data_IF_115485644987
#
_entry.id   IF_115485644987
#
_cell.length_a   1.000
_cell.length_b   1.000
_cell.length_c   1.000
_cell.angle_alpha   90.00
_cell.angle_beta   90.00
_cell.angle_gamma   90.00
#
_symmetry.space_group_name_H-M   'P 1'
#
loop_
_entity.id
_entity.type
_entity.pdbx_description
1 polymer ?
#
# COMPACT_ATOMS: atom_id res chain seq x y z
N UNK A 1 4.31 -3.01 9.18
CA UNK A 1 4.16 -2.56 7.18
C UNK A 1 5.36 -3.67 6.66
N UNK A 2 4.45 -4.17 5.41
CA UNK A 2 4.96 -4.92 4.47
C UNK A 2 5.17 -4.84 2.94
N UNK A 3 6.19 -4.92 2.30
CA UNK A 3 6.77 -4.43 1.27
C UNK A 3 5.37 -4.52 -0.21
N UNK A 4 4.66 -5.30 0.07
CA UNK A 4 3.61 -5.85 -0.80
C UNK A 4 2.51 -6.57 -0.38
N UNK A 5 1.21 -6.36 -1.15
CA UNK A 5 -0.06 -6.24 -0.23
C UNK A 5 -0.18 -8.08 -0.07
N UNK A 6 0.49 -9.11 -1.01
CA UNK A 6 0.42 -10.38 -0.94
C UNK A 6 1.14 -10.38 -0.01
N UNK A 7 2.39 -10.06 0.33
CA UNK A 7 3.17 -10.29 1.54
C UNK A 7 2.25 -10.05 3.28
N UNK A 8 1.29 -9.26 3.01
CA UNK A 8 0.72 -8.57 4.00
C UNK A 8 -0.18 -9.41 4.41
N UNK A 9 -1.10 -10.40 2.76
CA UNK A 9 -1.89 -11.05 3.19
C UNK A 9 -1.51 -12.57 3.86
N UNK A 10 -0.23 -12.64 3.55
CA UNK A 10 0.31 -13.69 4.26
C UNK A 10 0.59 -14.02 5.71
N UNK A 11 1.36 -12.70 5.97
CA UNK A 11 1.67 -12.47 7.25
C UNK A 11 -0.05 -12.62 8.20
N UNK A 12 -0.71 -11.81 7.69
CA UNK A 12 -2.28 -12.03 8.25
C UNK A 12 -2.62 -13.73 8.68
N UNK A 13 -2.43 -14.43 7.91
CA UNK A 13 -2.61 -15.63 7.97
C UNK A 13 -2.02 -16.34 8.91
N UNK A 14 -0.65 -16.15 9.11
CA UNK A 14 0.46 -16.72 10.06
C UNK A 14 -0.44 -15.99 11.31
N UNK A 15 -0.21 -14.74 11.12
CA UNK A 15 -1.02 -14.06 12.67
C UNK A 15 -2.09 -14.96 13.12
N UNK A 16 -3.03 -15.46 12.58
CA UNK A 16 -4.35 -15.84 12.60
C UNK A 16 -3.77 -17.25 13.24
N UNK A 17 -3.08 -17.56 12.44
CA UNK A 17 -2.89 -19.86 12.95
C UNK A 17 -1.95 -19.25 14.12
N UNK A 18 -1.63 -18.17 15.10
CA UNK A 18 -0.95 -18.21 16.06
C UNK A 18 -1.52 -17.48 17.18
N UNK A 19 -2.72 -17.24 16.35
CA UNK A 19 -4.33 -16.86 17.59
C UNK A 19 -4.16 -15.22 17.60
N UNK A 20 -3.51 -14.95 16.92
CA UNK A 20 -3.05 -12.75 16.76
C UNK A 20 -4.35 -12.72 16.06
N UNK A 21 -4.59 -11.66 16.31
CA UNK A 21 -5.82 -10.36 15.75
C UNK A 21 -5.22 -9.39 15.48
N UNK A 22 -5.92 -8.84 13.83
CA UNK A 22 -5.68 -8.07 13.14
C UNK A 22 -7.14 -6.96 13.18
N UNK A 23 -7.27 -5.67 14.15
CA UNK A 23 -6.23 -4.83 14.54
C UNK A 23 -6.05 -5.33 15.88
N UNK A 24 -6.71 -5.50 16.49
CA UNK A 24 -6.52 -5.66 17.78
C UNK A 24 -5.43 -6.10 18.45
N UNK A 25 -4.38 -6.93 18.32
CA UNK A 25 -3.13 -7.45 18.73
C UNK A 25 -2.10 -7.00 18.13
N UNK A 26 -2.38 -6.99 16.74
CA UNK A 26 -1.05 -6.48 15.20
C UNK A 26 -2.11 -5.58 14.44
N UNK A 27 -1.09 -4.24 13.79
CA UNK A 27 -1.97 -3.61 13.39
C UNK A 27 -0.74 -3.89 11.94
N UNK A 28 -1.64 -4.71 10.71
CA UNK A 28 -0.88 -4.56 9.49
C UNK A 28 -1.07 -3.47 8.14
N UNK A 29 0.11 -3.06 7.62
CA UNK A 29 0.21 -2.40 6.66
C UNK A 29 0.80 -2.56 5.78
N UNK A 30 -0.30 -2.96 4.04
CA UNK A 30 0.75 -3.45 3.13
C UNK A 30 1.32 -1.83 2.21
N UNK A 31 1.28 -2.85 0.75
CA UNK A 31 1.82 -1.22 -0.37
C UNK A 31 1.35 -1.85 -1.68
N UNK A 32 0.79 -1.05 -2.16
CA UNK A 32 0.34 -1.01 -3.88
C UNK A 32 -1.19 -0.93 -3.81
N UNK A 33 -1.81 -0.79 -2.57
CA UNK A 33 -3.14 -1.23 -2.74
C UNK A 33 -3.50 -2.18 -3.86
N UNK A 34 -3.42 -3.27 -4.32
CA UNK A 34 -3.68 -3.75 -4.72
C UNK A 34 -5.15 -4.25 -4.69
N UNK A 35 -6.20 -5.37 -5.66
CA UNK A 35 -6.89 -5.53 -5.22
C UNK A 35 -7.37 -6.74 -3.97
N UNK A 36 -6.37 -7.23 -3.72
CA UNK A 36 -6.41 -7.94 -2.97
C UNK A 36 -6.34 -7.64 -1.33
N UNK A 37 -6.02 -6.30 -1.29
CA UNK A 37 -6.32 -5.22 -0.02
C UNK A 37 -7.68 -4.88 0.24
N UNK A 38 -8.55 -5.28 0.05
CA UNK A 38 -10.37 -4.98 -0.11
C UNK A 38 -10.69 -6.03 -0.19
N UNK A 39 -10.13 -7.40 -0.48
CA UNK A 39 -10.88 -8.50 -0.12
C UNK A 39 -10.09 -9.45 1.43
N UNK A 40 -9.31 -8.92 2.31
CA UNK A 40 -8.74 -9.47 3.02
C UNK A 40 -9.90 -9.68 4.55
N UNK A 41 -9.27 -10.18 5.66
CA UNK A 41 -10.74 -10.21 6.46
C UNK A 41 -9.58 -10.23 7.86
N UNK A 42 -9.18 -8.95 8.45
CA UNK A 42 -10.01 -7.32 7.74
C UNK A 42 -9.65 -6.91 6.68
N UNK A 43 -10.39 -6.24 6.00
CA UNK A 43 -9.71 -5.03 4.82
C UNK A 43 -8.36 -4.74 5.22
N UNK A 44 -7.36 -4.41 4.65
CA UNK A 44 -6.28 -4.39 4.27
C UNK A 44 -5.54 -2.60 4.23
N UNK A 45 -5.17 -1.64 5.00
CA UNK A 45 -4.69 -0.56 4.90
C UNK A 45 -3.21 -0.61 4.09
N UNK A 46 -3.40 -0.12 3.35
CA UNK A 46 -2.20 -0.13 2.26
C UNK A 46 -1.75 1.10 1.56
N UNK A 47 -0.87 1.70 1.39
CA UNK A 47 -0.17 2.52 0.57
C UNK A 47 -0.40 2.25 -1.01
N UNK A 48 -0.92 3.28 -1.21
CA UNK A 48 -1.10 3.48 -2.75
C UNK A 48 -0.43 4.93 -3.42
N UNK A 49 0.83 4.25 -4.21
CA UNK A 49 1.88 5.49 -5.03
C UNK A 49 0.98 6.11 -5.68
N UNK A 50 1.22 7.04 -6.42
CA UNK A 50 0.40 8.00 -7.25
C UNK A 50 0.92 7.22 -8.73
N UNK A 51 0.40 6.14 -9.07
CA UNK A 51 0.72 5.32 -10.45
C UNK A 51 0.41 6.51 -11.80
N UNK A 52 -0.87 7.17 -11.30
CA UNK A 52 -1.44 8.16 -12.71
C UNK A 52 -0.04 8.98 -12.95
N UNK A 53 0.12 9.88 -11.84
CA UNK A 53 1.58 10.78 -11.59
C UNK A 53 2.61 10.54 -12.30
N UNK A 54 2.88 9.30 -11.65
CA UNK A 54 4.21 8.55 -12.31
C UNK A 54 4.27 8.12 -13.68
N UNK A 55 3.49 7.50 -14.10
CA UNK A 55 3.42 7.63 -15.60
C UNK A 55 3.07 8.77 -16.34
N UNK A 56 2.67 10.01 -16.08
CA UNK A 56 2.20 11.13 -16.68
C UNK A 56 3.37 11.97 -16.70
N UNK A 57 4.61 11.62 -15.47
CA UNK A 57 5.75 12.27 -15.68
C UNK A 57 6.67 11.78 -16.28
N UNK A 58 6.60 9.92 -15.82
CA UNK A 58 7.55 9.34 -17.20
C UNK A 58 7.40 9.95 -18.55
N UNK A 59 6.31 10.05 -19.08
CA UNK A 59 5.95 10.31 -20.47
C UNK A 59 6.36 11.42 -20.91
N UNK A 60 6.23 12.15 -20.18
CA UNK A 60 6.44 13.65 -20.10
C UNK A 60 8.32 13.89 -19.97
N UNK A 61 9.35 13.40 -19.17
CA UNK A 61 10.61 12.61 -19.12
C UNK A 61 10.70 12.67 -20.85
N UNK A 62 10.02 11.84 -21.12
CA UNK A 62 10.34 10.83 -22.30
C UNK A 62 10.10 11.51 -23.50
N UNK A 63 9.29 12.40 -23.51
CA UNK A 63 8.93 13.57 -24.88
C UNK A 63 10.00 14.85 -24.59
N UNK A 64 10.76 15.40 -23.20
CA UNK A 64 11.55 16.26 -23.16
C UNK A 64 12.57 16.18 -23.26
N UNK A 65 13.13 14.82 -23.47
CA UNK A 65 14.46 14.08 -23.54
C UNK A 65 15.49 14.28 -21.88
N UNK A 66 16.36 14.26 -22.30
CA UNK A 66 17.17 14.09 -21.05
C UNK A 66 17.86 15.09 -20.28
N UNK A 67 17.53 16.06 -21.27
CA UNK A 67 18.20 17.81 -21.23
C UNK A 67 17.53 18.32 -19.50
N UNK A 68 16.14 17.87 -19.69
CA UNK A 68 15.52 18.46 -18.10
C UNK A 68 15.17 17.61 -16.75
N UNK A 69 15.89 17.41 -16.15
CA UNK A 69 15.93 17.17 -15.13
C UNK A 69 15.40 17.61 -14.10
N UNK A 70 14.05 17.23 -14.38
CA UNK A 70 12.69 16.97 -12.92
C UNK A 70 13.05 16.31 -11.63
N UNK A 71 13.15 17.18 -10.69
CA UNK A 71 12.78 16.63 -9.76
C UNK A 71 11.32 16.73 -9.38
N UNK A 72 10.93 15.62 -9.44
CA UNK A 72 9.48 15.30 -9.13
C UNK A 72 9.37 14.34 -7.72
N UNK A 73 8.30 15.70 -6.67
CA UNK A 73 8.18 14.27 -5.45
C UNK A 73 7.00 14.40 -5.85
N UNK A 74 6.12 13.07 -6.21
CA UNK A 74 4.81 12.68 -6.29
C UNK A 74 4.67 11.61 -4.37
N UNK A 75 3.53 12.15 -3.89
CA UNK A 75 3.52 11.71 -2.79
C UNK A 75 2.48 10.37 -2.61
N UNK A 76 2.48 9.26 -1.83
CA UNK A 76 1.67 8.38 -1.99
C UNK A 76 0.49 8.83 -1.09
N UNK A 77 -0.22 7.95 -1.21
CA UNK A 77 -1.56 7.98 -0.30
C UNK A 77 -1.83 7.01 0.82
N UNK A 78 -2.04 7.03 2.14
CA UNK A 78 -2.21 6.04 2.64
C UNK A 78 -3.94 5.71 2.52
N UNK A 79 -4.41 4.55 2.30
CA UNK A 79 -5.89 4.26 2.48
C UNK A 79 -6.10 3.31 3.70
N UNK A 80 -6.36 3.73 4.53
CA UNK A 80 -7.03 3.24 5.69
C UNK A 80 -7.73 2.67 5.70
N UNK A 81 -7.82 1.07 6.11
CA UNK A 81 -8.75 0.35 6.54
C UNK A 81 -8.75 0.07 7.40
N UNK A 82 -9.52 -1.63 7.81
CA UNK A 82 -9.79 -1.97 9.22
C UNK A 82 -8.54 -3.03 9.52
N UNK A 83 -7.67 -2.80 8.85
CA UNK A 83 -6.74 -3.46 9.54
C UNK A 83 -5.66 -2.67 10.52
N UNK A 84 -5.58 -1.37 10.69
CA UNK A 84 -4.97 -0.65 11.37
C UNK A 84 -6.22 0.45 11.81
N UNK A 85 -7.24 0.08 12.15
CA UNK A 85 -8.40 0.86 13.03
C UNK A 85 -9.02 0.22 13.90
N UNK A 86 -7.92 0.01 14.97
CA UNK A 86 -8.26 -0.30 16.51
C UNK A 86 -8.48 0.70 16.97
N UNK A 87 -10.37 0.43 16.93
CA UNK A 87 -11.35 1.29 17.98
C UNK A 87 -11.43 0.19 19.44
N UNK A 88 -11.57 1.15 20.46
CA UNK A 88 -11.46 0.86 22.13
C UNK A 88 -12.96 0.70 22.35
#
# INVERSE_FOLDING_TARGET
MCADDAIAFGVMVALHSLGLRVPEDVLVVGYNDSPIARTTMPPLTSVRPPFKQIVSEALRLLNDGPDNPAHISLAPQLIVRESTNYQR
#
